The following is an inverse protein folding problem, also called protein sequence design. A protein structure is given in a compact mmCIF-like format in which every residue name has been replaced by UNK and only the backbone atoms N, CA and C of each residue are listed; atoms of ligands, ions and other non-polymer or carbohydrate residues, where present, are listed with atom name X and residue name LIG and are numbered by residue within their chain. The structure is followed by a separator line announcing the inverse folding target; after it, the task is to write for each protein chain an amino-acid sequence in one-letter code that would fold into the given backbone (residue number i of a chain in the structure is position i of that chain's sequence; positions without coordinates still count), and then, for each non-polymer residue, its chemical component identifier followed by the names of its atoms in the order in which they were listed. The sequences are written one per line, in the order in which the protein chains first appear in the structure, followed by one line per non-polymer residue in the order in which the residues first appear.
data_IF_044362503022
#
_entry.id   IF_044362503022
#
_cell.length_a   1.000
_cell.length_b   1.000
_cell.length_c   1.000
_cell.angle_alpha   90.00
_cell.angle_beta   90.00
_cell.angle_gamma   90.00
#
_symmetry.space_group_name_H-M   'P 1'
#
loop_
_entity.id
_entity.type
_entity.pdbx_description
1 polymer ?
#
# COMPACT_ATOMS: atom_id res chain seq x y z
N UNK A 1 -18.20 2.05 2.86
CA UNK A 1 -17.83 3.08 1.44
C UNK A 1 -19.15 3.17 0.76
N UNK A 2 -19.98 3.56 1.45
CA UNK A 2 -21.29 3.32 0.45
C UNK A 2 -22.04 2.75 -0.24
N UNK A 3 -21.73 3.21 -1.45
CA UNK A 3 -22.32 2.60 -3.05
C UNK A 3 -21.31 1.30 -3.00
N UNK A 4 -20.08 1.24 -2.86
CA UNK A 4 -19.16 0.20 -3.09
C UNK A 4 -19.35 -0.76 -2.13
N UNK A 5 -18.74 -1.91 -2.91
CA UNK A 5 -18.90 -3.02 -2.25
C UNK A 5 -17.79 -3.21 -1.03
N UNK A 6 -16.76 -2.47 -0.86
CA UNK A 6 -15.74 -2.49 0.39
C UNK A 6 -16.93 -1.25 1.58
N UNK A 7 -16.89 -2.68 2.92
CA UNK A 7 -16.96 -1.93 3.64
C UNK A 7 -16.66 -0.61 4.16
N UNK A 8 -15.66 -0.09 4.03
CA UNK A 8 -14.48 0.85 4.81
C UNK A 8 -13.85 0.92 3.35
N UNK A 9 -13.46 2.64 3.18
CA UNK A 9 -12.37 3.15 2.48
C UNK A 9 -11.49 4.10 3.61
N UNK A 10 -10.51 3.63 3.67
CA UNK A 10 -8.96 4.06 4.45
C UNK A 10 -8.74 5.68 3.58
N UNK A 11 -8.79 6.65 3.99
CA UNK A 11 -8.56 7.68 3.46
C UNK A 11 -7.09 8.31 3.88
N UNK A 12 -6.16 8.10 3.34
CA UNK A 12 -4.45 8.63 3.76
C UNK A 12 -3.78 9.49 3.21
N UNK A 13 -3.73 10.41 3.82
CA UNK A 13 -2.50 11.50 3.22
C UNK A 13 -1.18 11.51 3.04
N UNK A 14 -0.85 11.42 2.03
CA UNK A 14 0.61 10.93 1.70
C UNK A 14 1.83 11.90 1.28
N UNK A 15 3.08 12.15 1.75
CA UNK A 15 4.10 13.18 1.25
C UNK A 15 3.78 13.11 -0.39
N UNK A 16 4.02 14.76 -0.77
CA UNK A 16 4.47 14.58 -2.09
C UNK A 16 6.23 14.61 -2.83
N UNK A 17 6.17 13.81 -3.71
CA UNK A 17 7.74 13.11 -3.67
C UNK A 17 8.45 14.47 -3.92
N UNK A 18 9.47 14.73 -2.77
CA UNK A 18 11.05 15.45 -3.32
C UNK A 18 11.93 14.45 -3.88
N UNK A 19 12.72 14.69 -4.54
CA UNK A 19 14.29 14.07 -4.55
C UNK A 19 15.15 14.43 -3.88
N UNK A 20 15.01 15.42 -2.92
CA UNK A 20 16.36 15.98 -1.94
C UNK A 20 15.49 15.35 -0.86
N UNK A 21 14.64 14.47 -0.97
CA UNK A 21 14.09 14.58 0.57
C UNK A 21 13.45 13.10 0.84
N UNK A 22 14.32 11.81 1.40
CA UNK A 22 13.65 10.57 1.76
C UNK A 22 12.42 10.70 2.55
N UNK A 23 11.38 10.17 1.64
CA UNK A 23 10.04 10.18 1.94
C UNK A 23 9.99 9.10 2.56
N UNK A 24 10.45 7.71 1.82
CA UNK A 24 10.00 6.41 2.36
C UNK A 24 9.75 5.60 3.67
N UNK A 25 10.09 6.72 4.71
CA UNK A 25 9.69 6.33 5.93
C UNK A 25 8.24 7.16 6.26
N UNK A 26 8.11 7.96 5.29
CA UNK A 26 6.44 8.81 5.51
C UNK A 26 5.58 7.45 4.64
N UNK A 27 5.94 7.29 3.42
CA UNK A 27 5.25 6.32 2.56
C UNK A 27 4.93 4.80 3.77
N UNK A 28 6.17 4.70 4.30
CA UNK A 28 6.22 3.41 5.68
C UNK A 28 5.45 3.72 6.67
N UNK A 29 5.17 4.77 7.12
CA UNK A 29 4.64 5.32 8.10
C UNK A 29 2.92 5.06 7.32
N UNK A 30 2.36 5.35 6.14
CA UNK A 30 1.32 5.61 5.70
C UNK A 30 0.38 4.19 5.53
N UNK A 31 1.78 3.06 5.13
CA UNK A 31 1.18 1.88 4.72
C UNK A 31 0.68 1.20 6.29
N UNK A 32 1.31 0.99 7.45
CA UNK A 32 1.46 0.55 8.55
C UNK A 32 0.34 0.98 9.43
N UNK A 33 0.24 2.83 9.03
CA UNK A 33 -0.96 3.04 10.09
C UNK A 33 -2.49 3.06 9.07
N UNK A 34 -2.17 2.30 7.94
CA UNK A 34 -3.29 1.39 7.30
C UNK A 34 -4.00 0.72 7.71
N UNK A 35 -2.91 -0.45 7.90
CA UNK A 35 -2.84 -1.92 8.54
C UNK A 35 -3.57 -1.63 9.70
N UNK A 36 -3.03 -1.26 10.67
CA UNK A 36 -3.21 -1.06 12.79
C UNK A 36 -4.89 -0.29 12.15
N UNK A 37 -5.21 0.23 11.63
CA UNK A 37 -6.77 0.69 11.63
C UNK A 37 -7.46 -0.07 10.98
N UNK A 38 -7.06 -0.83 10.07
CA UNK A 38 -8.03 -2.32 9.56
C UNK A 38 -8.56 -3.35 10.82
N UNK A 39 -6.85 -3.22 11.34
CA UNK A 39 -6.60 -4.85 11.99
C UNK A 39 -7.86 -4.30 13.29
N UNK A 40 -7.82 -3.18 14.10
CA UNK A 40 -8.59 -2.15 14.63
C UNK A 40 -10.37 -2.30 14.56
N UNK A 41 -10.73 -2.60 13.35
CA UNK A 41 -11.82 -2.53 12.88
C UNK A 41 -12.03 -3.80 11.91
N UNK A 42 -11.10 -5.00 13.11
CA UNK A 42 -11.57 -6.22 12.40
C UNK A 42 -11.43 -6.68 11.03
N UNK A 43 -11.17 -5.98 10.04
CA UNK A 43 -11.09 -6.47 8.51
C UNK A 43 -10.31 -7.94 8.22
N UNK A 44 -11.08 -8.18 7.43
CA UNK A 44 -10.29 -9.81 6.68
C UNK A 44 -9.63 -9.18 5.67
N UNK A 45 -10.08 -8.29 4.63
CA UNK A 45 -9.61 -8.31 3.34
C UNK A 45 -9.20 -6.67 2.81
N UNK A 46 -7.87 -6.22 2.78
CA UNK A 46 -7.69 -4.67 2.65
C UNK A 46 -7.00 -4.92 1.03
N UNK A 47 -7.38 -3.88 0.20
CA UNK A 47 -6.78 -3.53 -1.06
C UNK A 47 -6.10 -1.95 -0.72
N UNK A 48 -4.79 -2.16 -1.70
CA UNK A 48 -3.81 -0.94 -1.41
C UNK A 48 -3.81 -0.58 -3.02
N UNK A 49 -3.64 0.93 -3.34
CA UNK A 49 -3.33 1.15 -4.97
C UNK A 49 -2.01 1.67 -4.97
N UNK A 50 -1.04 1.84 -6.04
CA UNK A 50 0.15 2.09 -5.91
C UNK A 50 0.27 3.88 -5.08
N UNK A 51 0.51 3.96 -3.77
CA UNK A 51 0.43 4.83 -3.28
C UNK A 51 1.48 6.24 -3.17
N UNK A 52 0.63 7.18 -3.45
CA UNK A 52 1.64 8.39 -3.90
C UNK A 52 2.40 8.27 -5.70
N UNK A 53 2.12 7.19 -6.13
CA UNK A 53 3.21 6.95 -7.31
C UNK A 53 2.59 7.82 -8.36
N UNK A 54 1.26 8.28 -8.86
CA UNK A 54 -0.11 9.36 -9.87
C UNK A 54 1.01 10.71 -9.80
N UNK A 55 0.30 11.98 -9.18
CA UNK A 55 0.28 13.10 -9.47
C UNK A 55 1.21 13.13 -8.53
N UNK A 56 1.61 12.77 -7.29
CA UNK A 56 2.64 12.67 -6.43
C UNK A 56 3.93 12.49 -7.17
N UNK A 57 4.21 11.34 -7.92
CA UNK A 57 5.32 11.31 -8.50
C UNK A 57 6.23 10.21 -7.77
N UNK A 58 5.86 9.31 -7.07
CA UNK A 58 6.81 8.56 -5.98
C UNK A 58 7.26 7.74 -6.78
N UNK A 59 8.98 7.38 -6.97
CA UNK A 59 9.12 6.26 -7.64
C UNK A 59 8.39 4.79 -7.21
N UNK A 60 8.01 4.37 -8.54
CA UNK A 60 6.83 3.19 -8.32
C UNK A 60 7.87 1.88 -7.64
N UNK A 61 8.53 1.81 -8.24
CA UNK A 61 9.95 0.63 -8.03
C UNK A 61 10.51 0.50 -6.03
N UNK A 62 10.11 1.98 -5.68
CA UNK A 62 10.57 2.47 -4.37
C UNK A 62 9.02 2.23 -3.61
N UNK A 63 8.28 2.40 -4.04
CA UNK A 63 6.79 2.10 -3.41
C UNK A 63 6.17 0.59 -3.22
N UNK A 64 6.96 0.04 -4.15
CA UNK A 64 6.73 -1.57 -4.40
C UNK A 64 7.62 -1.99 -2.99
N UNK A 65 8.85 -1.54 -2.49
CA UNK A 65 9.82 -2.23 -1.78
C UNK A 65 9.75 -1.72 -0.39
N UNK A 66 8.75 -0.45 -0.52
CA UNK A 66 8.06 -0.07 0.75
C UNK A 66 6.94 -1.19 1.06
N UNK A 67 5.76 -1.17 -0.04
CA UNK A 67 4.95 -2.19 0.79
C UNK A 67 5.64 -3.51 1.08
N UNK A 68 6.24 -3.96 0.30
CA UNK A 68 7.04 -5.56 0.80
C UNK A 68 7.60 -5.50 2.16
N UNK A 69 8.30 -4.61 2.23
CA UNK A 69 9.07 -3.98 3.61
C UNK A 69 8.09 -3.85 4.85
N UNK A 70 6.90 -3.08 4.33
CA UNK A 70 6.12 -2.80 5.21
C UNK A 70 5.39 -4.72 5.87
N UNK A 71 4.50 -4.94 4.93
CA UNK A 71 4.43 -6.32 4.80
C UNK A 71 4.83 -7.46 5.62
N UNK A 72 6.36 -7.69 5.44
CA UNK A 72 6.94 -8.65 5.82
C UNK A 72 7.13 -8.18 7.48
N UNK A 73 7.01 -6.92 7.56
CA UNK A 73 7.71 -6.40 9.33
C UNK A 73 5.82 -6.69 10.24
N UNK A 74 5.12 -6.22 9.38
CA UNK A 74 3.55 -6.61 10.23
C UNK A 74 3.11 -7.26 10.41
N UNK A 75 2.59 -7.94 12.03
CA UNK A 75 2.01 -8.61 12.40
C UNK A 75 0.58 -8.78 12.10
N UNK A 76 -0.20 -9.10 11.39
CA UNK A 76 -1.74 -9.77 10.90
C UNK A 76 -1.90 -10.21 11.76
N UNK A 77 -3.40 -10.26 11.97
CA UNK A 77 -4.07 -11.05 13.37
C UNK A 77 -5.34 -11.62 12.77
N UNK A 78 -6.33 -9.96 12.08
CA UNK A 78 -7.59 -10.16 11.86
C UNK A 78 -7.66 -10.04 9.86
N UNK A 79 -6.66 -9.69 9.82
CA UNK A 79 -6.25 -9.71 8.01
C UNK A 79 -6.08 -10.78 7.39
N UNK A 80 -6.19 -11.30 6.25
CA UNK A 80 -6.32 -12.45 5.66
C UNK A 80 -6.00 -12.36 4.62
N UNK A 81 -6.29 -11.44 3.94
CA UNK A 81 -5.72 -11.07 2.48
C UNK A 81 -5.35 -9.69 2.25
N UNK A 82 -4.38 -9.53 1.92
CA UNK A 82 -3.58 -7.82 1.31
C UNK A 82 -3.96 -8.00 -0.33
N UNK A 83 -4.59 -6.99 -1.15
CA UNK A 83 -4.36 -6.81 -2.52
C UNK A 83 -4.06 -5.60 -2.89
N UNK A 84 -2.60 -5.90 -3.94
CA UNK A 84 -2.36 -5.04 -4.57
C UNK A 84 -2.90 -4.39 -5.88
N UNK A 85 -3.66 -3.12 -5.90
CA UNK A 85 -4.71 -2.67 -7.14
C UNK A 85 -4.40 -2.25 -7.77
N UNK A 86 -3.25 -2.48 -8.89
CA UNK A 86 -2.61 -1.96 -10.03
C UNK A 86 -4.11 -1.31 -10.92
N UNK A 87 -4.10 -0.37 -11.56
CA UNK A 87 -4.50 0.61 -12.53
C UNK A 87 -4.11 0.08 -14.15
N UNK A 88 -2.59 0.55 -14.16
CA UNK A 88 -1.50 0.37 -15.43
C UNK A 88 -0.81 -1.17 -15.39
N UNK A 89 -0.73 -2.16 -16.48
CA UNK A 89 0.12 -3.36 -16.55
C UNK A 89 1.62 -3.45 -16.15
N UNK A 90 1.84 -2.27 -16.74
CA UNK A 90 3.21 -1.66 -16.71
C UNK A 90 3.39 -1.58 -14.79
N UNK A 91 2.46 -0.69 -14.14
CA UNK A 91 2.98 -1.05 -12.47
C UNK A 91 2.46 -2.67 -12.29
N UNK A 92 1.84 -3.12 -12.38
CA UNK A 92 1.75 -4.68 -12.01
C UNK A 92 3.06 -5.42 -12.18
N UNK A 93 3.38 -5.39 -13.44
CA UNK A 93 4.55 -6.07 -13.94
C UNK A 93 5.76 -5.78 -12.78
N UNK A 94 5.94 -4.41 -12.66
CA UNK A 94 6.93 -3.60 -11.68
C UNK A 94 6.83 -4.38 -9.97
N UNK A 95 5.45 -4.32 -9.65
CA UNK A 95 5.01 -4.65 -8.19
C UNK A 95 5.34 -6.29 -8.20
N UNK A 96 5.04 -6.93 -9.18
CA UNK A 96 5.15 -8.52 -9.84
C UNK A 96 6.81 -8.57 -9.11
N UNK A 97 7.51 -8.26 -9.88
CA UNK A 97 8.85 -8.10 -9.58
C UNK A 97 9.75 -7.93 -8.33
N UNK A 98 8.82 -6.68 -7.57
CA UNK A 98 9.59 -6.83 -6.33
C UNK A 98 9.18 -7.71 -5.35
N UNK A 99 7.76 -7.82 -5.37
CA UNK A 99 7.57 -8.50 -4.26
C UNK A 99 7.69 -9.96 -4.35
N UNK A 100 7.93 -10.82 -5.70
CA UNK A 100 8.43 -12.06 -6.36
C UNK A 100 6.73 -12.38 -6.18
N UNK A 101 6.71 -13.86 -6.95
CA UNK A 101 6.08 -14.62 -7.14
C UNK A 101 5.88 -15.07 -5.63
N UNK A 102 4.30 -14.91 -5.39
CA UNK A 102 3.95 -15.62 -4.13
C UNK A 102 2.17 -16.70 -4.72
N UNK A 103 1.88 -17.77 -4.45
CA UNK A 103 1.35 -18.42 -5.07
C UNK A 103 0.20 -18.60 -3.77
#
# INVERSE_FOLDING_TARGET
GYNLIAKYVIHVICPKHEPTCDQGMLLFKCFKSTLRLAERRKVKSIAFPSISTGVYKYPKKECARTAKKVFEKFKFKSIEKVVLCMFKQSDYNMFQKVLGERD
#
